data_IF_139165747014
#
_entry.id   IF_139165747014
#
_cell.length_a   1.000
_cell.length_b   1.000
_cell.length_c   1.000
_cell.angle_alpha   90.00
_cell.angle_beta   90.00
_cell.angle_gamma   90.00
#
_symmetry.space_group_name_H-M   'P 1'
#
loop_
_entity.id
_entity.type
_entity.pdbx_description
1 polymer ?
#
# COMPACT_ATOMS: atom_id res chain seq x y z
N UNK A 1 -3.52 5.67 -19.71
CA UNK A 1 -3.28 4.59 -18.89
C UNK A 1 -2.84 3.92 -19.68
N UNK A 2 -1.91 2.71 -19.07
CA UNK A 2 -2.02 1.08 -19.49
C UNK A 2 -1.74 0.15 -18.75
N UNK A 3 -2.57 -1.02 -18.86
CA UNK A 3 -2.68 -1.95 -18.02
C UNK A 3 -1.88 -3.07 -18.47
N UNK A 4 -1.85 -4.40 -17.17
CA UNK A 4 -1.62 -5.49 -17.47
C UNK A 4 -2.39 -6.34 -16.09
N UNK A 5 -2.21 -7.82 -17.02
CA UNK A 5 -2.69 -8.86 -16.01
C UNK A 5 -1.45 -9.17 -15.25
N UNK A 6 -2.15 -9.06 -13.80
CA UNK A 6 -1.37 -9.71 -12.78
C UNK A 6 -0.95 -11.25 -12.96
N UNK A 7 -0.07 -11.97 -13.91
CA UNK A 7 0.13 -13.16 -14.08
C UNK A 7 -1.33 -14.03 -14.13
N UNK A 8 -1.30 -14.92 -12.82
CA UNK A 8 -2.54 -15.72 -14.05
C UNK A 8 -3.98 -15.13 -13.16
N UNK A 9 -4.26 -14.46 -12.67
CA UNK A 9 -5.37 -13.73 -11.97
C UNK A 9 -6.17 -12.54 -13.07
N UNK A 10 -7.63 -12.56 -12.73
CA UNK A 10 -7.85 -11.76 -13.02
C UNK A 10 -8.02 -10.13 -12.89
N UNK A 11 -6.66 -9.70 -12.56
CA UNK A 11 -6.51 -8.30 -11.32
C UNK A 11 -6.01 -7.67 -13.21
N UNK A 12 -6.65 -6.52 -13.41
CA UNK A 12 -6.12 -5.47 -14.00
C UNK A 12 -5.49 -4.54 -13.94
N UNK A 13 -3.65 -4.19 -13.56
CA UNK A 13 -3.33 -3.85 -12.73
C UNK A 13 -2.43 -2.24 -13.80
N UNK A 14 -2.56 -0.71 -13.23
CA UNK A 14 -1.95 0.11 -14.04
C UNK A 14 -0.41 -0.08 -14.08
N UNK A 15 0.19 -0.07 -15.24
CA UNK A 15 1.50 -0.22 -14.91
C UNK A 15 2.55 0.80 -14.34
N UNK A 16 1.27 1.93 -13.39
CA UNK A 16 2.19 2.86 -12.50
C UNK A 16 1.81 1.95 -11.45
N UNK A 17 2.39 2.63 -9.84
CA UNK A 17 1.82 2.23 -9.29
C UNK A 17 1.86 3.64 -7.92
N UNK A 18 0.86 4.20 -7.35
CA UNK A 18 0.54 5.00 -6.25
C UNK A 18 1.61 4.53 -5.30
N UNK A 19 2.60 5.20 -4.73
CA UNK A 19 2.99 4.61 -3.31
C UNK A 19 2.79 6.18 -2.32
N UNK A 20 2.79 6.30 -0.84
CA UNK A 20 2.31 6.63 0.26
C UNK A 20 3.39 7.03 0.66
N UNK A 21 5.17 6.63 0.63
CA UNK A 21 5.74 6.56 1.42
C UNK A 21 6.36 8.28 2.28
N UNK A 22 5.98 8.95 1.49
CA UNK A 22 6.68 10.75 1.38
C UNK A 22 5.33 11.01 1.61
N UNK A 23 4.26 11.06 1.90
CA UNK A 23 2.68 11.63 1.78
C UNK A 23 3.03 12.77 2.38
N UNK A 24 3.71 12.98 3.67
CA UNK A 24 3.71 14.88 3.82
C UNK A 24 4.79 15.56 3.27
N UNK A 25 6.04 14.78 2.88
CA UNK A 25 6.75 15.28 1.53
C UNK A 25 6.57 16.14 0.82
N UNK A 26 5.15 15.66 0.29
CA UNK A 26 4.77 16.79 -1.23
C UNK A 26 4.10 18.00 -0.94
N UNK A 27 4.85 19.16 -1.40
CA UNK A 27 4.70 20.08 -1.60
C UNK A 27 3.22 20.88 -1.75
N UNK A 28 2.15 19.68 -2.46
CA UNK A 28 0.57 19.71 -2.75
C UNK A 28 -0.17 18.93 -1.92
N UNK A 29 0.64 18.35 -0.94
CA UNK A 29 -0.40 17.18 -0.31
C UNK A 29 -0.47 15.65 -1.35
N UNK A 30 0.01 15.31 0.46
CA UNK A 30 -0.67 13.50 -0.64
C UNK A 30 -1.71 12.78 -1.11
N UNK A 31 -2.89 13.72 -0.04
CA UNK A 31 -4.42 13.67 -0.80
C UNK A 31 -4.00 14.19 -2.74
N UNK A 32 -3.88 15.14 -2.19
CA UNK A 32 -4.19 15.80 -3.89
C UNK A 32 -3.24 14.83 -4.56
N UNK A 33 -1.98 14.47 -4.82
CA UNK A 33 -0.99 13.44 -5.19
C UNK A 33 -2.15 12.12 -5.26
N UNK A 34 -2.42 11.75 -4.67
CA UNK A 34 -3.22 10.52 -4.82
C UNK A 34 -4.78 10.91 -5.70
N UNK A 35 -5.40 11.88 -5.69
CA UNK A 35 -6.52 12.27 -6.26
C UNK A 35 -6.19 12.24 -7.97
N UNK A 36 -5.25 12.99 -7.81
CA UNK A 36 -4.51 13.34 -9.39
C UNK A 36 -4.22 11.95 -9.92
N UNK A 37 -3.30 11.27 -9.46
CA UNK A 37 -3.09 9.79 -10.17
C UNK A 37 -4.10 8.80 -10.33
N UNK A 38 -5.02 8.74 -9.65
CA UNK A 38 -6.54 8.41 -9.48
C UNK A 38 -7.38 8.86 -10.77
N UNK A 39 -7.40 10.12 -10.59
CA UNK A 39 -7.78 10.43 -11.97
C UNK A 39 -7.15 10.59 -13.61
N UNK A 40 -5.68 9.75 -13.62
CA UNK A 40 -4.97 9.86 -14.24
C UNK A 40 -5.13 8.10 -14.95
N UNK A 41 -5.80 7.88 -14.06
CA UNK A 41 -6.23 5.95 -14.39
C UNK A 41 -5.03 5.11 -13.35
N UNK A 42 -4.51 5.76 -12.51
CA UNK A 42 -3.55 4.54 -11.81
C UNK A 42 -5.04 4.12 -10.71
N UNK A 43 -4.76 2.58 -10.59
CA UNK A 43 -5.81 2.13 -10.47
C UNK A 43 -4.63 1.09 -8.91
N UNK A 44 -3.43 0.81 -9.31
CA UNK A 44 -2.48 0.09 -8.09
C UNK A 44 -2.23 1.46 -7.09
N UNK A 45 -2.23 0.72 -5.94
CA UNK A 45 -2.04 1.95 -4.53
C UNK A 45 -0.98 0.77 -3.92
N UNK A 46 0.16 1.62 -3.76
CA UNK A 46 1.20 0.30 -2.51
C UNK A 46 1.70 1.26 -1.74
N UNK A 47 1.16 0.42 -0.44
CA UNK A 47 1.33 1.10 0.98
C UNK A 47 2.70 -0.02 2.07
N UNK A 48 2.78 0.50 2.96
CA UNK A 48 3.81 -0.52 3.92
C UNK A 48 2.69 0.16 5.19
N UNK A 49 2.78 -0.83 5.93
CA UNK A 49 1.89 -0.33 7.79
C UNK A 49 3.06 0.91 7.99
N UNK A 50 4.32 0.39 7.87
CA UNK A 50 5.55 1.70 8.45
C UNK A 50 5.37 2.61 8.30
N UNK A 51 5.00 3.03 6.91
CA UNK A 51 4.47 4.20 6.75
C UNK A 51 3.81 5.37 7.26
N UNK A 52 3.18 4.71 8.42
CA UNK A 52 2.05 5.58 9.18
C UNK A 52 0.62 6.16 8.26
N UNK A 53 0.97 5.86 7.35
CA UNK A 53 -0.43 6.18 6.18
C UNK A 53 -1.99 6.15 6.06
N UNK A 54 -2.29 4.92 6.92
CA UNK A 54 -2.97 4.10 7.00
C UNK A 54 -4.73 4.74 6.96
N UNK A 55 -4.92 5.33 8.02
CA UNK A 55 -5.89 6.18 8.41
C UNK A 55 -6.25 7.37 7.12
N UNK A 56 -5.29 8.09 6.81
CA UNK A 56 -5.47 9.02 6.03
C UNK A 56 -5.74 8.76 4.37
N UNK A 57 -4.39 7.51 3.82
CA UNK A 57 -4.52 6.99 2.41
C UNK A 57 -5.82 6.11 2.50
N UNK A 58 -6.00 4.98 3.46
CA UNK A 58 -7.21 3.45 3.43
C UNK A 58 -8.10 4.54 4.13
N UNK A 59 -8.51 4.89 4.77
CA UNK A 59 -10.03 5.60 5.29
C UNK A 59 -10.57 6.28 4.63
N UNK A 60 -9.54 7.95 4.98
CA UNK A 60 -9.98 8.94 4.37
C UNK A 60 -9.79 9.21 2.60
N UNK A 61 -8.99 8.40 1.83
CA UNK A 61 -8.94 8.77 0.51
C UNK A 61 -9.38 6.97 0.04
N UNK A 62 -8.98 6.27 -0.08
CA UNK A 62 -9.29 5.01 -1.23
C UNK A 62 -10.54 4.57 -0.02
N UNK A 63 -11.15 4.27 0.63
CA UNK A 63 -12.39 4.35 1.53
C UNK A 63 -13.12 5.01 0.97
N UNK A 64 -12.98 6.18 0.36
CA UNK A 64 -14.11 7.11 0.36
C UNK A 64 -14.25 7.70 -1.09
N UNK A 65 -13.16 6.91 -1.83
CA UNK A 65 -12.95 7.63 -3.53
C UNK A 65 -14.20 6.88 -3.81
N UNK A 66 -15.03 7.45 -5.24
CA UNK A 66 -15.90 7.39 -5.88
C UNK A 66 -15.67 5.97 -6.81
N UNK A 67 -13.75 6.15 -7.04
CA UNK A 67 -13.82 4.65 -7.62
C UNK A 67 -13.65 3.38 -7.29
N UNK A 68 -13.95 3.25 -5.88
CA UNK A 68 -12.99 2.38 -4.55
C UNK A 68 -13.09 1.11 -4.95
N UNK A 69 -13.90 0.02 -6.05
CA UNK A 69 -13.88 -0.30 -6.41
C UNK A 69 -13.51 -0.98 -7.40
N UNK A 70 -12.91 0.26 -7.79
CA UNK A 70 -11.37 -0.23 -8.97
C UNK A 70 -10.28 0.05 -8.88
N UNK A 71 -10.14 0.01 -7.04
CA UNK A 71 -8.62 0.35 -6.50
C UNK A 71 -8.20 -0.60 -6.26
N UNK A 72 -6.75 -1.52 -6.51
CA UNK A 72 -6.20 -2.23 -5.98
C UNK A 72 -5.32 -1.86 -4.68
N UNK A 73 -5.41 -1.94 -3.36
CA UNK A 73 -4.53 -1.34 -2.53
C UNK A 73 -3.64 -2.75 -2.20
N UNK A 74 -2.36 -3.09 -2.35
CA UNK A 74 -1.84 -3.75 -1.55
C UNK A 74 -0.81 -3.13 -0.57
N UNK A 75 -1.02 -3.63 0.77
CA UNK A 75 0.10 -3.30 1.70
C UNK A 75 0.88 -4.54 2.24
N UNK A 76 2.33 -3.83 2.83
CA UNK A 76 3.40 -4.48 2.86
C UNK A 76 3.23 -5.05 4.78
N UNK A 77 2.78 -5.85 5.39
CA UNK A 77 3.03 -5.84 6.69
C UNK A 77 4.09 -6.17 6.87
N UNK A 78 4.92 -5.73 7.53
CA UNK A 78 6.22 -6.68 8.46
C UNK A 78 6.02 -7.39 9.26
N UNK A 79 7.36 -8.41 9.39
CA UNK A 79 7.64 -9.91 10.40
C UNK A 79 6.78 -9.25 11.41
N UNK A 80 7.88 -8.35 12.08
CA UNK A 80 7.54 -7.37 13.36
C UNK A 80 5.72 -6.87 13.76
N UNK A 81 5.22 -6.70 12.77
CA UNK A 81 4.35 -6.26 13.14
C UNK A 81 3.20 -7.41 13.40
N UNK A 82 3.55 -8.70 12.30
CA UNK A 82 2.71 -10.41 12.03
C UNK A 82 3.31 -10.82 13.93
N UNK A 83 4.36 -10.26 14.94
CA UNK A 83 4.93 -10.80 15.49
C UNK A 83 3.95 -10.08 16.36
N UNK A 84 3.62 -8.64 16.74
CA UNK A 84 3.08 -7.94 17.70
C UNK A 84 1.51 -8.11 17.91
N UNK A 85 1.32 -8.03 16.21
CA UNK A 85 -0.48 -8.93 16.07
C UNK A 85 -0.66 -10.16 16.62
N UNK A 86 0.27 -11.15 17.35
CA UNK A 86 -0.06 -12.23 17.39
C UNK A 86 -0.28 -13.39 16.35
N UNK A 87 0.30 -13.37 15.06
CA UNK A 87 -0.40 -13.68 13.70
C UNK A 87 1.06 -15.12 13.19
N UNK A 88 1.92 -14.64 13.98
CA UNK A 88 3.33 -15.30 14.20
C UNK A 88 4.25 -15.65 15.08
N UNK A 89 4.30 -17.07 15.69
CA UNK A 89 5.39 -16.85 17.03
C UNK A 89 6.69 -16.23 16.49
N UNK A 90 7.87 -15.72 17.25
CA UNK A 90 8.82 -15.10 16.76
C UNK A 90 9.69 -16.38 16.59
N UNK A 91 9.88 -16.61 15.67
CA UNK A 91 10.97 -17.54 15.00
C UNK A 91 12.37 -17.15 14.93
N UNK A 92 12.51 -15.81 15.64
CA UNK A 92 13.76 -15.11 15.53
C UNK A 92 14.77 -15.62 16.68
N UNK A 93 14.65 -16.26 17.55
CA UNK A 93 15.65 -16.78 19.16
C UNK A 93 16.41 -17.89 18.81
N UNK A 94 16.46 -18.20 17.34
CA UNK A 94 17.94 -19.39 17.08
C UNK A 94 18.98 -18.98 16.77
N UNK A 95 19.15 -17.83 15.99
CA UNK A 95 20.23 -17.12 15.15
C UNK A 95 21.61 -16.06 16.50
N UNK A 96 21.21 -15.47 16.93
CA UNK A 96 21.69 -15.15 18.10
C UNK A 96 22.25 -16.02 19.33
N UNK A 97 22.86 -17.03 18.90
CA UNK A 97 23.70 -18.22 19.59
C UNK A 97 24.76 -18.67 19.09
N UNK A 98 24.83 -18.69 17.73
CA UNK A 98 26.19 -19.01 16.98
C UNK A 98 27.07 -17.71 16.98
N UNK A 99 27.23 -17.41 17.94
CA UNK A 99 28.81 -16.39 17.79
C UNK A 99 29.44 -16.49 19.19
#
# INVERSE_FOLDING_TARGET
MQYRTLGNSNLSLSELCFGPMRWDDVKEGGEKAFNRAVDLGVNVIHSSYEYNTIDQLGGACIGKHSKRNQLHHIIKVSTLIMVKLGLISSFFESESRMH
#
